data_IF_833197308277
#
_entry.id   IF_833197308277
#
_cell.length_a   1.000
_cell.length_b   1.000
_cell.length_c   1.000
_cell.angle_alpha   90.00
_cell.angle_beta   90.00
_cell.angle_gamma   90.00
#
_symmetry.space_group_name_H-M   'P 1'
#
loop_
_entity.id
_entity.type
_entity.pdbx_description
1 polymer ?
#
# COMPACT_ATOMS: atom_id res chain seq x y z
N UNK A 1 7.82 -49.94 24.23
CA UNK A 1 9.11 -49.07 24.15
C UNK A 1 9.02 -47.96 24.70
N UNK A 2 9.81 -48.06 25.44
CA UNK A 2 9.61 -46.06 26.18
C UNK A 2 9.98 -45.33 25.71
N UNK A 3 9.07 -44.06 25.65
CA UNK A 3 9.07 -42.44 25.52
C UNK A 3 10.30 -41.91 26.35
N UNK A 4 11.04 -40.95 25.81
CA UNK A 4 11.38 -40.21 26.78
C UNK A 4 11.00 -38.50 26.52
N UNK A 5 10.05 -37.89 27.44
CA UNK A 5 10.08 -36.34 28.01
C UNK A 5 10.91 -35.59 28.36
N UNK A 6 11.40 -34.94 26.99
CA UNK A 6 12.16 -33.61 27.68
C UNK A 6 11.36 -32.40 27.82
N UNK A 7 11.13 -32.16 29.04
CA UNK A 7 11.27 -31.01 29.61
C UNK A 7 12.54 -30.17 29.59
N UNK A 8 12.16 -28.87 28.23
CA UNK A 8 13.43 -27.87 28.71
C UNK A 8 12.43 -26.81 29.32
N UNK A 9 12.41 -26.34 30.66
CA UNK A 9 12.29 -25.06 30.97
C UNK A 9 14.03 -24.05 30.83
N UNK A 10 13.57 -22.82 29.74
CA UNK A 10 14.28 -21.92 29.90
C UNK A 10 13.20 -20.32 30.71
N UNK A 11 14.07 -20.22 31.60
CA UNK A 11 13.22 -18.80 32.46
C UNK A 11 14.23 -17.32 31.85
N UNK A 12 12.97 -16.74 31.65
CA UNK A 12 13.35 -15.48 31.07
C UNK A 12 14.29 -14.58 31.53
N UNK A 13 14.26 -13.14 31.06
CA UNK A 13 14.69 -12.08 31.64
C UNK A 13 13.78 -11.29 30.99
N UNK A 14 13.17 -10.34 31.75
CA UNK A 14 12.50 -9.04 32.04
C UNK A 14 13.61 -7.91 32.14
N UNK A 15 13.52 -7.02 30.78
CA UNK A 15 14.57 -5.74 31.10
C UNK A 15 13.40 -4.34 30.43
N UNK A 16 12.95 -3.82 31.35
CA UNK A 16 12.01 -2.97 31.62
C UNK A 16 13.29 -1.77 31.55
N UNK A 17 13.09 -0.46 30.62
CA UNK A 17 13.87 0.49 30.70
C UNK A 17 13.09 1.78 30.11
N UNK A 18 12.28 2.23 30.84
CA UNK A 18 11.28 3.62 30.37
C UNK A 18 12.39 4.31 30.99
N UNK A 19 12.50 5.36 30.02
CA UNK A 19 13.49 6.66 29.87
C UNK A 19 12.59 7.80 29.75
N UNK A 20 11.45 8.24 30.52
CA UNK A 20 11.06 9.60 29.84
C UNK A 20 11.65 10.79 29.66
N UNK A 21 11.68 11.41 28.54
CA UNK A 21 12.81 12.74 28.13
C UNK A 21 11.46 13.49 27.84
N UNK A 22 11.48 14.50 28.78
CA UNK A 22 10.70 15.94 29.20
C UNK A 22 11.71 16.90 28.58
N UNK A 23 10.88 17.41 27.02
CA UNK A 23 11.51 18.63 26.44
C UNK A 23 10.64 19.47 27.15
N UNK A 24 11.04 20.61 28.00
CA UNK A 24 10.51 21.54 28.10
C UNK A 24 10.82 22.52 26.85
N UNK A 25 10.07 23.28 26.21
CA UNK A 25 10.30 24.46 25.03
C UNK A 25 9.99 25.51 25.99
N UNK A 26 10.99 26.53 25.97
CA UNK A 26 10.67 27.83 26.71
C UNK A 26 10.17 28.64 25.61
N UNK A 27 8.90 29.54 26.06
CA UNK A 27 8.09 30.80 25.66
C UNK A 27 9.27 32.03 25.41
N UNK A 28 9.01 31.93 23.90
CA UNK A 28 9.84 32.98 23.54
C UNK A 28 8.56 34.69 23.23
N UNK A 29 8.05 34.97 23.85
CA UNK A 29 7.48 36.31 23.41
C UNK A 29 7.88 36.98 22.52
N UNK A 30 7.71 37.64 21.24
CA UNK A 30 8.14 38.94 20.66
C UNK A 30 6.98 39.49 20.51
N UNK A 31 6.23 40.95 21.24
CA UNK A 31 5.21 41.82 21.20
C UNK A 31 5.57 42.39 19.65
N UNK A 32 5.08 42.68 18.78
CA UNK A 32 4.95 43.29 17.49
C UNK A 32 3.64 43.80 17.42
N UNK A 33 3.23 44.92 18.00
CA UNK A 33 2.18 45.59 17.68
C UNK A 33 2.30 46.21 16.17
N UNK A 34 1.43 46.09 15.59
CA UNK A 34 1.00 47.19 14.75
C UNK A 34 -0.29 47.03 13.92
N UNK A 35 -1.10 47.96 14.59
CA UNK A 35 -2.38 48.30 14.17
C UNK A 35 -2.29 48.55 12.86
N UNK A 36 -3.54 48.61 11.77
CA UNK A 36 -4.00 49.12 10.58
C UNK A 36 -5.26 48.14 9.91
N UNK A 37 -6.37 49.12 10.06
CA UNK A 37 -7.53 48.27 9.58
C UNK A 37 -7.99 47.81 7.93
N UNK A 38 -7.91 47.10 7.19
CA UNK A 38 -7.66 47.26 6.04
C UNK A 38 -9.05 46.16 5.41
N UNK A 39 -10.19 46.98 4.83
CA UNK A 39 -11.30 45.82 4.83
C UNK A 39 -11.17 44.69 3.48
N UNK A 40 -12.16 44.20 3.69
CA UNK A 40 -12.38 42.73 2.35
C UNK A 40 -12.15 43.07 1.46
N UNK A 41 -11.49 41.56 1.46
CA UNK A 41 -11.20 41.22 -0.36
C UNK A 41 -11.98 39.81 0.23
N UNK A 42 -13.52 39.54 -0.11
CA UNK A 42 -13.95 38.13 -0.31
C UNK A 42 -13.66 37.06 -2.13
N UNK A 43 -12.43 36.95 -1.99
CA UNK A 43 -12.18 36.37 -3.18
C UNK A 43 -12.42 34.69 -2.94
N UNK A 44 -13.31 34.51 -2.78
CA UNK A 44 -13.97 33.30 -3.15
C UNK A 44 -13.57 32.69 -4.52
N UNK A 45 -11.86 32.19 -4.69
CA UNK A 45 -11.34 31.48 -5.08
C UNK A 45 -11.83 30.08 -4.94
N UNK A 46 -13.03 29.39 -5.91
CA UNK A 46 -13.00 28.40 -6.13
C UNK A 46 -12.16 27.64 -6.52
N UNK A 47 -11.49 26.99 -5.06
CA UNK A 47 -10.25 25.71 -5.79
C UNK A 47 -10.63 24.74 -6.13
N UNK A 48 -10.62 24.70 -7.78
CA UNK A 48 -10.53 23.84 -8.49
C UNK A 48 -9.65 22.90 -8.03
N UNK A 49 -9.91 22.01 -7.41
CA UNK A 49 -8.68 20.28 -6.90
C UNK A 49 -8.73 20.02 -8.29
N UNK A 50 -8.47 20.42 -9.43
CA UNK A 50 -7.73 19.97 -10.21
C UNK A 50 -7.06 18.80 -9.40
N UNK A 51 -7.59 17.36 -9.59
CA UNK A 51 -6.38 16.31 -8.86
C UNK A 51 -5.16 16.18 -10.15
N UNK A 52 -4.01 16.85 -9.69
CA UNK A 52 -3.23 16.76 -9.51
C UNK A 52 -2.96 14.68 -10.64
N UNK A 53 -2.45 14.48 -11.31
CA UNK A 53 -1.80 13.19 -11.32
C UNK A 53 -0.83 12.29 -10.70
N UNK A 54 -0.87 12.74 -9.05
CA UNK A 54 0.38 12.49 -8.13
C UNK A 54 0.66 11.22 -9.05
N UNK A 55 1.61 11.20 -9.79
CA UNK A 55 2.38 9.54 -9.83
C UNK A 55 3.27 9.49 -8.72
N UNK A 56 2.33 8.61 -8.08
CA UNK A 56 2.73 7.87 -6.83
C UNK A 56 4.08 7.50 -6.57
N UNK A 57 4.89 7.78 -7.85
CA UNK A 57 6.54 7.06 -7.32
C UNK A 57 6.68 6.74 -6.13
N UNK A 58 6.78 6.03 -5.82
CA UNK A 58 7.40 5.58 -4.57
C UNK A 58 6.37 5.43 -2.92
N UNK A 59 5.56 6.10 -3.26
CA UNK A 59 5.10 5.74 -1.66
C UNK A 59 3.97 4.45 -1.40
N UNK A 60 3.83 4.17 -0.10
CA UNK A 60 3.34 2.73 0.32
C UNK A 60 1.79 2.22 -0.70
N UNK A 61 1.12 1.37 -0.56
CA UNK A 61 -0.30 1.43 -1.88
C UNK A 61 -1.08 1.91 -1.20
N UNK A 62 -2.12 2.40 -1.90
CA UNK A 62 -2.86 3.26 -1.51
C UNK A 62 -4.07 2.46 -0.91
N UNK A 63 -5.14 2.42 0.21
CA UNK A 63 -6.52 1.83 0.44
C UNK A 63 -7.42 1.88 -0.65
N UNK A 64 -7.21 2.71 -1.76
CA UNK A 64 -8.51 2.88 -2.79
C UNK A 64 -7.76 2.65 -3.85
N UNK A 65 -7.83 1.77 -4.32
CA UNK A 65 -7.82 1.05 -6.19
C UNK A 65 -8.33 1.24 -7.33
N UNK A 66 -9.85 2.09 -7.18
CA UNK A 66 -11.03 2.80 -8.04
C UNK A 66 -9.97 2.91 -9.31
N UNK A 67 -8.63 4.52 -8.93
CA UNK A 67 -8.38 4.92 -9.99
C UNK A 67 -7.40 3.87 -10.39
N UNK A 68 -6.78 2.56 -10.05
CA UNK A 68 -5.65 2.31 -10.70
C UNK A 68 -6.86 0.96 -11.40
N UNK A 69 -7.96 0.83 -11.65
CA UNK A 69 -9.13 0.03 -11.82
C UNK A 69 -9.26 1.14 -13.48
N UNK A 70 -9.66 2.16 -12.74
CA UNK A 70 -10.58 2.56 -13.84
C UNK A 70 -9.14 3.02 -15.24
N UNK A 71 -7.74 3.09 -15.11
CA UNK A 71 -6.36 2.76 -15.60
C UNK A 71 -6.58 1.76 -16.86
N UNK A 72 -6.64 0.48 -15.98
CA UNK A 72 -6.87 -0.79 -16.60
C UNK A 72 -8.02 -1.02 -17.61
N UNK A 73 -9.03 -0.50 -17.32
CA UNK A 73 -10.35 -0.51 -18.04
C UNK A 73 -9.80 0.76 -19.40
N UNK A 74 -9.30 1.94 -18.93
CA UNK A 74 -8.89 2.90 -20.44
C UNK A 74 -7.96 2.26 -20.78
N UNK A 75 -7.03 1.64 -20.60
CA UNK A 75 -6.00 1.19 -21.56
C UNK A 75 -5.80 -0.54 -21.71
N UNK A 76 -7.02 -1.21 -21.71
CA UNK A 76 -7.41 -2.46 -21.81
C UNK A 76 -6.72 -2.85 -22.97
N UNK A 77 -5.91 -2.60 -23.94
CA UNK A 77 -5.49 -3.08 -25.38
C UNK A 77 -4.19 -3.75 -24.47
N UNK A 78 -3.25 -2.89 -23.48
CA UNK A 78 -1.84 -3.41 -22.94
C UNK A 78 -2.31 -4.22 -21.67
N UNK A 79 -3.32 -4.94 -21.49
CA UNK A 79 -3.55 -5.39 -20.20
C UNK A 79 -4.15 -7.12 -20.89
N UNK A 80 -3.32 -8.29 -20.92
CA UNK A 80 -3.71 -9.41 -21.46
C UNK A 80 -4.31 -10.34 -20.03
N UNK A 81 -5.20 -10.71 -20.98
CA UNK A 81 -5.91 -11.93 -19.87
C UNK A 81 -4.90 -12.89 -19.57
N UNK A 82 -4.57 -13.45 -18.54
CA UNK A 82 -3.67 -14.74 -18.02
C UNK A 82 -3.93 -16.08 -17.95
N UNK A 83 -3.68 -16.86 -17.82
CA UNK A 83 -4.58 -18.45 -17.77
C UNK A 83 -5.45 -18.85 -16.32
N UNK A 84 -6.27 -19.37 -16.98
CA UNK A 84 -7.65 -19.83 -15.94
C UNK A 84 -6.49 -20.20 -14.23
N UNK A 85 -6.76 -19.66 -13.17
CA UNK A 85 -6.37 -20.20 -11.86
C UNK A 85 -6.65 -21.45 -11.68
N UNK A 86 -5.83 -22.21 -11.41
CA UNK A 86 -6.05 -23.63 -10.90
C UNK A 86 -7.17 -23.66 -10.11
N UNK A 87 -7.83 -25.31 -10.52
CA UNK A 87 -8.76 -25.68 -9.25
C UNK A 87 -8.37 -25.30 -7.92
N UNK A 88 -9.49 -24.72 -7.26
CA UNK A 88 -8.35 -24.59 -5.42
C UNK A 88 -8.10 -23.42 -4.97
N UNK A 89 -7.68 -22.72 -6.45
CA UNK A 89 -6.71 -21.91 -5.79
C UNK A 89 -7.67 -20.52 -5.87
N UNK A 90 -7.81 -20.12 -4.66
CA UNK A 90 -8.19 -19.03 -3.84
C UNK A 90 -7.44 -17.55 -3.80
N UNK A 91 -7.64 -16.57 -4.10
CA UNK A 91 -6.53 -15.49 -3.87
C UNK A 91 -7.49 -14.63 -2.79
N UNK A 92 -7.19 -14.13 -1.45
CA UNK A 92 -7.45 -13.79 -0.60
C UNK A 92 -6.40 -12.74 -0.24
N UNK A 93 -6.90 -11.29 -0.07
CA UNK A 93 -6.11 -10.38 0.52
C UNK A 93 -6.05 -10.35 2.09
N UNK A 94 -4.63 -10.48 2.52
CA UNK A 94 -3.77 -10.43 3.30
C UNK A 94 -3.17 -12.04 3.90
N UNK A 95 -3.27 -12.22 2.96
CA UNK A 95 -3.03 -13.88 2.85
C UNK A 95 -1.85 -14.38 1.80
N UNK A 96 -0.88 -14.84 2.54
CA UNK A 96 0.14 -15.47 1.32
C UNK A 96 -0.56 -16.20 0.23
N UNK A 97 -0.11 -16.03 -1.00
CA UNK A 97 -0.20 -16.77 -2.41
C UNK A 97 0.02 -18.36 -1.97
N UNK A 98 -0.72 -19.40 -2.32
CA UNK A 98 -1.12 -20.40 -2.45
C UNK A 98 0.34 -21.38 -3.22
N UNK A 99 1.15 -22.19 -2.24
CA UNK A 99 1.96 -22.90 -2.47
C UNK A 99 2.18 -23.48 -4.03
N UNK A 100 3.12 -22.95 -4.45
CA UNK A 100 3.05 -23.40 -6.15
C UNK A 100 2.61 -22.53 -7.21
N UNK A 101 1.53 -21.54 -6.34
CA UNK A 101 0.95 -20.29 -7.52
C UNK A 101 1.61 -18.78 -6.92
N UNK A 102 2.22 -18.43 -8.22
CA UNK A 102 2.97 -17.42 -7.74
C UNK A 102 2.35 -15.70 -9.10
N UNK A 103 1.13 -16.36 -9.62
CA UNK A 103 0.33 -15.44 -10.62
C UNK A 103 1.64 -15.29 -12.25
N UNK A 104 1.36 -14.86 -12.91
CA UNK A 104 1.84 -14.61 -13.80
C UNK A 104 2.54 -13.33 -13.67
N UNK A 105 3.58 -12.84 -14.32
CA UNK A 105 4.04 -11.28 -14.47
C UNK A 105 2.95 -10.31 -15.42
N UNK A 106 2.77 -9.37 -15.28
CA UNK A 106 2.96 -8.29 -16.11
C UNK A 106 3.42 -7.92 -17.51
N UNK A 107 2.95 -7.87 -18.69
CA UNK A 107 4.17 -7.16 -19.87
C UNK A 107 4.75 -6.06 -19.20
N UNK A 108 5.75 -5.77 -19.84
CA UNK A 108 6.62 -4.25 -19.43
C UNK A 108 4.95 -3.20 -19.59
N UNK A 109 4.51 -2.90 -20.68
CA UNK A 109 3.73 -2.29 -21.40
C UNK A 109 2.62 -1.70 -20.38
N UNK A 110 2.60 -2.95 -19.73
CA UNK A 110 1.51 -2.66 -18.75
C UNK A 110 1.69 -2.25 -17.34
N UNK A 111 2.68 -3.11 -16.84
CA UNK A 111 3.72 -2.07 -16.01
C UNK A 111 4.00 -0.85 -16.11
N UNK A 112 4.31 -0.42 -16.92
CA UNK A 112 4.51 0.70 -17.71
C UNK A 112 3.09 2.04 -17.39
N UNK A 113 1.69 1.13 -17.27
CA UNK A 113 0.60 1.94 -16.88
C UNK A 113 0.07 1.84 -15.52
N UNK A 114 0.73 1.33 -14.83
CA UNK A 114 0.49 1.04 -13.25
C UNK A 114 1.12 1.63 -12.12
N UNK A 115 1.06 2.04 -11.37
CA UNK A 115 1.74 2.81 -10.29
C UNK A 115 2.45 1.99 -10.13
N UNK A 116 3.97 2.41 -9.20
CA UNK A 116 5.26 1.70 -8.78
C UNK A 116 5.15 1.89 -7.02
N UNK A 117 4.46 0.67 -6.45
CA UNK A 117 4.86 0.73 -4.84
C UNK A 117 5.81 -0.27 -4.36
N UNK A 118 6.79 0.35 -3.81
CA UNK A 118 8.15 -0.07 -3.35
C UNK A 118 7.57 -1.07 -2.44
N UNK A 119 8.74 -2.68 -2.21
CA UNK A 119 8.64 -3.87 -1.86
C UNK A 119 7.04 -4.06 -2.78
N UNK A 120 6.43 -3.94 -3.44
CA UNK A 120 5.05 -4.74 -3.59
C UNK A 120 5.39 -4.89 -5.61
N UNK A 121 4.63 -6.27 -5.55
CA UNK A 121 4.96 -6.51 -7.26
C UNK A 121 3.28 -6.59 -7.80
N UNK A 122 3.43 -6.27 -9.14
CA UNK A 122 1.78 -6.26 -9.71
C UNK A 122 1.96 -7.97 -10.75
N UNK A 123 0.94 -8.74 -10.39
CA UNK A 123 0.76 -10.03 -11.56
C UNK A 123 -0.95 -10.14 -12.01
N UNK A 124 -1.07 -11.03 -12.55
CA UNK A 124 -2.26 -11.39 -13.21
C UNK A 124 -2.19 -12.89 -12.55
N UNK A 125 -3.59 -13.06 -12.53
CA UNK A 125 -4.32 -14.55 -12.18
C UNK A 125 -5.46 -14.75 -12.95
N UNK A 126 -5.85 -15.31 -14.19
CA UNK A 126 -6.40 -15.19 -14.61
C UNK A 126 -7.14 -13.42 -15.08
N UNK A 127 -7.99 -13.36 -15.03
CA UNK A 127 -8.85 -12.27 -15.26
C UNK A 127 -8.38 -11.53 -14.27
N UNK A 128 -7.82 -11.53 -13.20
CA UNK A 128 -7.75 -10.65 -11.73
C UNK A 128 -6.18 -9.98 -12.18
N UNK A 129 -5.95 -8.64 -11.69
CA UNK A 129 -5.10 -8.29 -11.37
C UNK A 129 -4.53 -8.16 -10.01
N UNK A 130 -3.15 -8.85 -9.35
CA UNK A 130 -3.29 -8.58 -8.38
C UNK A 130 -1.65 -7.74 -7.74
N UNK A 131 -1.74 -7.31 -6.40
CA UNK A 131 -0.57 -6.04 -5.85
C UNK A 131 -0.63 -7.54 -4.96
N UNK A 132 0.69 -8.00 -4.64
CA UNK A 132 1.62 -8.46 -3.95
C UNK A 132 2.69 -8.22 -3.07
N UNK A 133 2.74 -8.38 -1.52
CA UNK A 133 3.74 -7.73 -1.05
C UNK A 133 5.47 -8.91 -1.86
N UNK A 134 6.47 -8.41 -2.56
CA UNK A 134 7.26 -8.82 -2.92
C UNK A 134 8.47 -9.94 -2.42
N UNK A 135 8.77 -9.37 -0.77
CA UNK A 135 8.89 -10.37 0.23
C UNK A 135 8.55 -11.59 0.74
N UNK A 136 7.42 -11.63 0.98
CA UNK A 136 6.63 -12.30 1.84
C UNK A 136 5.33 -12.84 0.82
N UNK A 137 4.92 -12.82 -0.34
CA UNK A 137 4.16 -13.35 -1.04
C UNK A 137 2.70 -12.48 -0.46
N UNK A 138 2.43 -12.32 -0.03
CA UNK A 138 1.18 -11.75 0.62
C UNK A 138 0.47 -10.60 -0.24
N UNK A 139 -1.09 -11.04 -0.11
CA UNK A 139 -1.99 -10.62 -1.44
C UNK A 139 -2.41 -9.06 -0.16
N UNK A 140 -2.02 -7.88 -1.19
CA UNK A 140 -2.27 -6.72 -0.68
C UNK A 140 -3.74 -6.53 -1.26
N UNK A 141 -3.90 -6.53 -2.59
CA UNK A 141 -5.19 -6.15 -3.24
C UNK A 141 -5.43 -7.06 -4.34
N UNK A 142 -6.41 -7.46 -4.69
CA UNK A 142 -7.31 -7.72 -5.83
C UNK A 142 -8.11 -7.48 -6.52
N UNK A 143 -7.75 -6.67 -7.33
CA UNK A 143 -8.61 -6.20 -8.55
C UNK A 143 -9.50 -7.00 -9.53
N UNK A 144 -10.48 -7.69 -9.04
CA UNK A 144 -11.53 -8.90 -9.59
C UNK A 144 -11.96 -8.54 -11.08
N UNK A 145 -11.68 -8.89 -11.90
CA UNK A 145 -12.28 -9.10 -13.45
C UNK A 145 -12.08 -7.75 -14.12
N UNK A 146 -10.93 -7.08 -14.02
CA UNK A 146 -10.49 -5.80 -14.80
C UNK A 146 -9.54 -6.45 -16.01
N UNK A 147 -9.68 -7.91 -16.54
CA UNK A 147 -8.73 -8.06 -17.61
C UNK A 147 -9.17 -8.85 -18.54
#
# INVERSE_FOLDING_TARGET
>A
MKMPKRLIASLGVLMLSATPLLHASADQRDDHDHGGPQQGHYDNRDNDHRGGQDNHRGGPPPRDFAPVRQTIHDQREYFVRGAPLPPGIHLERGRPLPRGYYGERLDNRALERLPYYPGYEWRRAGGDVVLIAAATGIVYEVLQGVL
#
